data_IF_705569828195
#
_entry.id   IF_705569828195
#
_cell.length_a   1.000
_cell.length_b   1.000
_cell.length_c   1.000
_cell.angle_alpha   90.00
_cell.angle_beta   90.00
_cell.angle_gamma   90.00
#
_symmetry.space_group_name_H-M   'P 1'
#
loop_
_entity.id
_entity.type
_entity.pdbx_description
1 polymer ?
#
# COMPACT_ATOMS: atom_id res chain seq x y z
N UNK A 1 6.17 57.67 -26.05
CA UNK A 1 7.10 56.79 -26.61
C UNK A 1 7.49 55.40 -25.83
N UNK A 2 6.94 54.12 -26.21
CA UNK A 2 7.83 53.21 -25.77
C UNK A 2 9.10 53.03 -25.61
N UNK A 3 9.26 52.60 -24.36
CA UNK A 3 11.31 52.55 -23.89
C UNK A 3 11.68 51.33 -24.98
N UNK A 4 13.08 51.56 -25.25
CA UNK A 4 14.08 50.09 -26.05
C UNK A 4 13.76 49.36 -24.75
N UNK A 5 13.92 49.48 -23.79
CA UNK A 5 13.60 48.69 -22.89
C UNK A 5 12.10 47.65 -22.73
N UNK A 6 10.72 48.37 -23.23
CA UNK A 6 9.61 47.82 -23.15
C UNK A 6 9.34 46.86 -24.48
N UNK A 7 10.50 47.52 -25.51
CA UNK A 7 10.05 46.82 -27.19
C UNK A 7 11.03 45.55 -26.92
N UNK A 8 12.30 45.27 -26.09
CA UNK A 8 12.80 43.92 -25.59
C UNK A 8 11.94 43.01 -24.93
N UNK A 9 11.09 43.64 -23.96
CA UNK A 9 10.33 42.78 -23.28
C UNK A 9 9.04 42.33 -23.92
N UNK A 10 8.89 43.21 -24.84
CA UNK A 10 7.48 42.69 -26.10
C UNK A 10 7.87 41.63 -26.52
N UNK A 11 9.26 41.47 -27.29
CA UNK A 11 10.12 40.36 -27.73
C UNK A 11 10.23 39.11 -27.23
N UNK A 12 10.73 39.57 -25.91
CA UNK A 12 10.48 38.28 -24.97
C UNK A 12 8.89 37.44 -24.82
N UNK A 13 8.21 38.54 -24.61
CA UNK A 13 6.50 37.68 -24.48
C UNK A 13 6.45 37.07 -26.00
N UNK A 14 6.72 37.53 -26.50
CA UNK A 14 5.91 37.26 -28.16
C UNK A 14 7.12 35.41 -28.55
N UNK A 15 8.29 35.89 -28.02
CA UNK A 15 9.01 34.29 -27.62
C UNK A 15 9.06 33.44 -27.03
N UNK A 16 7.98 33.73 -25.51
CA UNK A 16 7.33 32.79 -24.90
C UNK A 16 5.83 32.18 -24.62
N UNK A 17 5.59 32.97 -25.47
CA UNK A 17 4.26 32.38 -26.39
C UNK A 17 4.99 31.10 -27.56
N UNK A 18 5.67 31.79 -28.57
CA UNK A 18 6.10 30.11 -29.01
C UNK A 18 6.68 29.30 -28.72
N UNK A 19 7.74 29.65 -27.49
CA UNK A 19 8.16 28.03 -26.95
C UNK A 19 6.86 27.56 -25.90
N UNK A 20 5.79 27.97 -25.73
CA UNK A 20 4.82 27.68 -25.08
C UNK A 20 3.95 26.82 -26.27
N UNK A 21 4.04 26.97 -27.97
CA UNK A 21 3.30 26.56 -28.27
C UNK A 21 3.79 25.12 -29.25
N UNK A 22 5.32 25.54 -28.96
CA UNK A 22 6.59 24.04 -28.83
C UNK A 22 6.28 23.37 -28.20
N UNK A 23 5.96 23.62 -26.52
CA UNK A 23 6.23 22.66 -25.42
C UNK A 23 4.93 21.37 -25.43
N UNK A 24 3.51 22.50 -26.50
CA UNK A 24 2.77 21.90 -26.05
C UNK A 24 2.31 20.78 -27.28
N UNK A 25 3.05 21.17 -28.62
CA UNK A 25 3.28 20.00 -29.69
C UNK A 25 3.67 18.93 -29.57
N UNK A 26 4.70 19.22 -28.60
CA UNK A 26 5.86 18.32 -28.03
C UNK A 26 5.44 17.29 -27.06
N UNK A 27 4.26 17.95 -26.07
CA UNK A 27 3.29 17.27 -25.01
C UNK A 27 2.76 16.20 -25.78
N UNK A 28 1.37 16.40 -26.73
CA UNK A 28 1.45 15.82 -27.81
C UNK A 28 1.95 15.07 -28.15
N UNK A 29 2.62 15.18 -28.70
CA UNK A 29 3.98 14.13 -29.68
C UNK A 29 4.27 12.79 -28.52
N UNK A 30 5.05 13.07 -27.08
CA UNK A 30 5.00 12.53 -25.81
C UNK A 30 3.85 11.50 -25.87
N UNK A 31 3.34 11.86 -25.41
CA UNK A 31 1.87 11.62 -25.61
C UNK A 31 1.28 10.18 -26.35
N UNK A 32 1.88 10.69 -27.84
CA UNK A 32 1.30 9.48 -28.58
C UNK A 32 2.38 8.61 -28.71
N UNK A 33 4.00 9.23 -28.28
CA UNK A 33 4.71 7.98 -28.27
C UNK A 33 4.57 7.00 -26.92
N UNK A 34 3.86 7.56 -25.69
CA UNK A 34 3.99 6.66 -24.47
C UNK A 34 2.27 5.52 -24.68
N UNK A 35 1.50 5.83 -25.56
CA UNK A 35 0.22 5.47 -26.40
C UNK A 35 1.22 3.89 -27.01
N UNK A 36 2.04 4.43 -27.81
CA UNK A 36 3.12 3.27 -28.76
C UNK A 36 3.52 2.11 -27.38
N UNK A 37 3.97 3.25 -26.84
CA UNK A 37 4.91 2.35 -25.94
C UNK A 37 4.04 1.21 -25.24
N UNK A 38 3.31 1.86 -24.70
CA UNK A 38 1.96 0.79 -24.09
C UNK A 38 1.99 0.25 -25.02
N UNK A 39 1.35 -0.08 -26.18
CA UNK A 39 1.34 -1.67 -27.30
C UNK A 39 2.25 -2.47 -27.57
N UNK A 40 3.11 -2.04 -27.22
CA UNK A 40 4.24 -2.42 -27.23
C UNK A 40 5.18 -3.14 -26.19
N UNK A 41 4.61 -2.96 -24.92
CA UNK A 41 4.92 -2.84 -23.68
C UNK A 41 6.84 -3.00 -23.24
N UNK A 42 6.89 -1.36 -23.70
CA UNK A 42 8.24 -1.41 -23.35
C UNK A 42 8.17 0.02 -22.66
N UNK A 43 9.95 0.22 -21.63
CA UNK A 43 9.48 1.64 -20.97
C UNK A 43 9.57 2.74 -21.25
N UNK A 44 8.21 3.71 -20.30
CA UNK A 44 8.40 4.79 -20.86
C UNK A 44 9.40 5.95 -20.67
N UNK A 45 10.60 5.64 -19.54
CA UNK A 45 11.52 6.15 -19.63
C UNK A 45 13.10 5.43 -20.15
N UNK A 46 13.60 6.39 -20.77
CA UNK A 46 14.91 5.65 -21.47
C UNK A 46 16.15 6.72 -21.13
N UNK A 47 17.05 6.36 -20.77
CA UNK A 47 18.29 7.01 -20.57
C UNK A 47 18.90 7.28 -21.37
N UNK A 48 19.07 6.31 -22.62
CA UNK A 48 20.13 6.10 -23.50
C UNK A 48 19.68 7.08 -24.48
N UNK A 49 18.49 6.74 -24.31
CA UNK A 49 17.39 7.91 -25.43
C UNK A 49 17.85 9.44 -25.06
N UNK A 50 17.25 9.43 -23.79
CA UNK A 50 17.57 10.99 -23.18
C UNK A 50 19.18 11.41 -23.83
N UNK A 51 20.03 10.90 -23.01
CA UNK A 51 21.49 10.64 -23.50
C UNK A 51 22.07 11.50 -24.71
N UNK A 52 21.50 10.65 -26.02
CA UNK A 52 21.04 10.80 -26.91
C UNK A 52 20.61 12.17 -27.22
N UNK A 53 19.83 12.43 -27.09
CA UNK A 53 18.79 13.68 -27.19
C UNK A 53 19.50 14.50 -26.65
N UNK A 54 20.01 15.11 -25.67
CA UNK A 54 21.12 15.54 -24.97
C UNK A 54 22.18 16.00 -25.64
N UNK A 55 23.06 15.17 -25.98
CA UNK A 55 24.10 15.40 -27.17
C UNK A 55 23.94 16.07 -28.12
N UNK A 56 22.94 15.33 -28.90
CA UNK A 56 22.28 16.33 -30.31
C UNK A 56 22.32 17.89 -29.84
N UNK A 57 21.29 17.97 -28.84
CA UNK A 57 21.01 19.71 -28.30
C UNK A 57 22.60 20.53 -27.97
N UNK A 58 23.51 19.74 -27.31
CA UNK A 58 24.80 20.21 -27.37
C UNK A 58 25.70 20.73 -27.98
N UNK A 59 25.85 19.64 -29.28
CA UNK A 59 26.56 19.85 -30.62
C UNK A 59 26.14 20.93 -31.21
N UNK A 60 24.93 21.22 -31.21
CA UNK A 60 24.34 22.15 -31.97
C UNK A 60 23.84 23.89 -31.16
N UNK A 61 24.25 23.45 -29.80
CA UNK A 61 24.32 24.97 -29.25
C UNK A 61 25.39 25.96 -29.58
N UNK A 62 24.93 27.10 -30.10
CA UNK A 62 25.69 28.39 -30.54
C UNK A 62 25.56 29.32 -29.55
N UNK A 63 25.39 29.03 -28.55
CA UNK A 63 24.88 30.21 -27.24
C UNK A 63 23.70 31.03 -27.15
N UNK A 64 23.65 31.52 -26.40
CA UNK A 64 24.46 32.69 -25.47
C UNK A 64 24.19 31.64 -23.81
N UNK A 65 23.55 30.81 -23.98
CA UNK A 65 23.85 29.96 -22.89
C UNK A 65 24.51 28.58 -22.91
N UNK A 66 25.44 28.51 -21.75
CA UNK A 66 26.24 26.77 -22.02
C UNK A 66 26.05 25.70 -22.41
N UNK A 67 26.09 24.79 -22.51
CA UNK A 67 25.74 23.83 -22.34
C UNK A 67 25.28 22.72 -21.24
N UNK A 68 25.74 23.66 -19.93
CA UNK A 68 25.27 23.17 -18.77
C UNK A 68 23.59 23.46 -18.66
N UNK A 69 23.47 24.72 -18.94
CA UNK A 69 22.23 25.03 -18.63
C UNK A 69 21.01 24.56 -19.70
N UNK A 70 21.46 24.29 -20.91
CA UNK A 70 20.87 23.79 -21.99
C UNK A 70 20.02 22.64 -21.63
N UNK A 71 21.31 21.66 -20.96
CA UNK A 71 20.86 20.61 -20.44
C UNK A 71 19.93 20.47 -19.45
N UNK A 72 20.26 21.09 -18.24
CA UNK A 72 19.20 21.45 -17.20
C UNK A 72 17.81 21.69 -17.96
N UNK A 73 17.41 22.59 -18.26
CA UNK A 73 16.52 22.79 -19.26
C UNK A 73 15.52 21.88 -19.97
N UNK A 74 16.29 20.98 -20.52
CA UNK A 74 16.07 20.51 -21.58
C UNK A 74 15.43 18.87 -20.79
N UNK A 75 16.31 18.82 -19.50
CA UNK A 75 16.30 17.54 -18.72
C UNK A 75 14.75 17.63 -17.78
N UNK A 76 14.18 19.15 -17.43
CA UNK A 76 13.37 19.40 -17.08
C UNK A 76 11.83 19.37 -18.00
N UNK A 77 11.72 19.78 -19.01
CA UNK A 77 11.33 19.35 -20.33
C UNK A 77 10.92 17.51 -20.66
N UNK A 78 11.81 16.94 -20.50
CA UNK A 78 11.96 15.06 -20.33
C UNK A 78 11.38 14.85 -19.78
N UNK A 79 11.58 15.36 -18.14
CA UNK A 79 10.87 14.80 -16.95
C UNK A 79 9.41 14.77 -17.34
N UNK A 80 8.84 16.15 -17.58
CA UNK A 80 7.62 16.63 -17.81
C UNK A 80 6.81 15.72 -18.53
N UNK A 81 7.75 15.41 -20.02
CA UNK A 81 7.15 14.75 -20.72
C UNK A 81 6.87 13.73 -20.54
N UNK A 82 7.57 12.45 -19.65
CA UNK A 82 7.88 11.49 -19.25
C UNK A 82 7.12 11.37 -18.01
N UNK A 83 6.46 12.19 -16.99
CA UNK A 83 5.01 12.26 -16.87
C UNK A 83 3.85 12.64 -17.17
N UNK A 84 3.78 13.01 -17.82
CA UNK A 84 2.63 13.19 -19.00
C UNK A 84 2.39 11.32 -19.87
N UNK A 85 2.92 10.78 -20.06
CA UNK A 85 2.92 9.09 -20.47
C UNK A 85 2.62 8.76 -19.27
N UNK A 86 2.97 8.97 -18.23
CA UNK A 86 2.65 7.88 -16.76
C UNK A 86 1.01 8.73 -16.91
N UNK A 87 1.04 9.72 -16.36
CA UNK A 87 -0.50 10.03 -15.87
C UNK A 87 -1.66 9.36 -16.60
N UNK A 88 -1.50 9.43 -18.14
CA UNK A 88 -2.09 8.70 -19.12
C UNK A 88 -2.71 7.25 -18.31
N UNK A 89 -1.12 6.08 -18.37
CA UNK A 89 -1.51 5.05 -17.56
C UNK A 89 -1.86 5.21 -16.23
N UNK A 90 -1.90 6.04 -15.28
CA UNK A 90 -3.14 5.79 -14.14
C UNK A 90 -4.45 6.18 -14.63
N UNK A 91 -4.98 6.98 -15.56
CA UNK A 91 -6.21 6.65 -15.97
C UNK A 91 -6.89 5.64 -15.90
N UNK A 92 -6.01 4.99 -16.40
CA UNK A 92 -6.52 3.36 -16.85
C UNK A 92 -6.73 2.24 -15.94
N UNK A 93 -6.05 2.96 -14.96
CA UNK A 93 -5.89 1.98 -13.15
C UNK A 93 -7.29 1.74 -12.67
N UNK A 94 -7.74 0.41 -12.74
CA UNK A 94 -8.73 -0.16 -11.81
C UNK A 94 -8.59 0.31 -10.22
N UNK A 95 -7.48 0.28 -9.89
CA UNK A 95 -7.65 0.78 -8.20
C UNK A 95 -7.46 2.47 -8.49
N UNK A 96 -7.05 3.38 -9.33
CA UNK A 96 -7.21 4.62 -9.59
C UNK A 96 -7.99 6.03 -8.83
N UNK A 97 -7.86 6.58 -8.57
CA UNK A 97 -9.27 7.64 -7.99
C UNK A 97 -9.64 8.54 -9.21
N UNK A 98 -8.35 8.58 -10.73
CA UNK A 98 -8.94 9.05 -11.61
C UNK A 98 -10.55 8.31 -12.30
N UNK A 99 -9.86 6.81 -12.18
CA UNK A 99 -11.17 6.05 -13.08
C UNK A 99 -12.18 5.82 -11.74
N UNK A 100 -11.95 5.83 -10.71
CA UNK A 100 -13.37 5.54 -9.61
C UNK A 100 -12.89 6.29 -8.40
N UNK A 101 -13.78 8.02 -8.39
CA UNK A 101 -13.13 9.11 -7.18
C UNK A 101 -13.79 8.58 -6.27
N UNK A 102 -14.86 7.51 -6.23
CA UNK A 102 -15.81 7.31 -4.68
C UNK A 102 -14.75 6.26 -4.00
N UNK A 103 -14.69 6.52 -2.40
CA UNK A 103 -14.11 5.35 -1.90
C UNK A 103 -14.75 3.92 -2.12
N UNK A 104 -14.22 2.84 -2.53
CA UNK A 104 -14.09 1.64 -1.86
C UNK A 104 -14.34 1.16 -0.95
N UNK A 105 -15.31 0.72 -0.23
CA UNK A 105 -15.92 0.37 0.89
C UNK A 105 -15.95 -1.41 0.76
N UNK A 106 -15.44 -1.90 2.06
CA UNK A 106 -15.40 -3.80 2.16
C UNK A 106 -15.98 -3.94 2.72
N UNK A 107 -17.14 -4.43 2.91
CA UNK A 107 -18.29 -4.77 3.89
C UNK A 107 -18.36 -6.72 4.16
N UNK A 108 -18.98 -7.25 5.43
CA UNK A 108 -19.04 -7.94 5.95
C UNK A 108 -19.83 -8.56 7.12
N UNK A 109 -20.29 -9.63 6.47
CA UNK A 109 -21.72 -10.53 7.13
C UNK A 109 -21.84 -9.74 8.73
N UNK A 110 -20.66 -9.85 9.59
CA UNK A 110 -21.01 -10.10 10.85
C UNK A 110 -20.97 -7.93 11.41
N UNK A 111 -21.33 -7.13 10.09
CA UNK A 111 -21.67 -6.36 10.31
C UNK A 111 -19.91 -5.17 10.45
N UNK A 112 -18.58 -6.09 9.93
CA UNK A 112 -17.07 -5.22 9.60
C UNK A 112 -17.44 -4.63 8.57
N UNK A 113 -16.88 -3.18 8.41
CA UNK A 113 -16.98 -2.34 7.68
C UNK A 113 -15.63 -1.95 7.62
N UNK A 114 -14.69 -2.05 6.62
CA UNK A 114 -13.26 -1.37 5.97
C UNK A 114 -13.42 -0.46 5.18
N UNK A 115 -12.73 0.85 5.25
CA UNK A 115 -12.93 2.65 4.13
C UNK A 115 -14.27 3.09 4.28
N UNK A 116 -15.40 3.04 5.35
CA UNK A 116 -16.36 3.32 5.34
C UNK A 116 -16.05 5.36 6.17
N UNK A 117 -14.66 5.27 5.97
CA UNK A 117 -14.39 6.87 6.96
C UNK A 117 -14.34 6.52 8.75
N UNK A 118 -15.09 5.19 9.07
CA UNK A 118 -14.58 4.54 10.48
C UNK A 118 -13.29 3.85 10.54
N UNK A 119 -12.41 4.11 11.33
CA UNK A 119 -11.47 3.29 12.10
C UNK A 119 -11.45 1.90 11.97
N UNK A 120 -10.91 1.19 12.21
CA UNK A 120 -10.99 -0.70 11.94
C UNK A 120 -10.02 -1.26 12.34
N UNK A 121 -9.83 -1.91 13.39
CA UNK A 121 -8.96 -3.16 13.84
C UNK A 121 -8.70 -4.71 13.37
N UNK A 122 -7.74 -4.62 13.36
CA UNK A 122 -7.47 -6.15 12.69
C UNK A 122 -6.19 -6.59 14.07
N UNK A 123 -6.73 -7.42 15.04
CA UNK A 123 -5.55 -7.59 15.79
C UNK A 123 -5.92 -9.25 16.08
N UNK A 124 -4.47 -10.08 16.59
CA UNK A 124 -4.64 -11.31 16.55
C UNK A 124 -3.57 -11.79 16.69
N UNK A 125 -2.93 -13.34 16.92
CA UNK A 125 -1.55 -13.67 16.73
C UNK A 125 -0.53 -14.03 15.26
N UNK A 126 0.44 -13.64 16.04
CA UNK A 126 1.76 -14.15 14.78
C UNK A 126 1.34 -15.12 13.88
N UNK A 127 1.04 -16.00 14.20
CA UNK A 127 0.70 -17.80 13.86
C UNK A 127 -0.28 -18.13 14.74
N UNK A 128 -1.13 -18.88 13.88
CA UNK A 128 -2.28 -19.89 14.44
C UNK A 128 -0.97 -21.21 15.29
N UNK A 129 -1.34 -21.18 16.24
CA UNK A 129 -0.31 -22.10 17.74
C UNK A 129 -1.54 -23.28 18.26
N UNK A 130 -2.54 -23.19 18.86
CA UNK A 130 -3.62 -24.41 18.91
C UNK A 130 -5.16 -23.30 18.93
N UNK A 131 -6.14 -24.37 19.18
CA UNK A 131 -6.94 -23.58 19.04
C UNK A 131 -7.34 -22.51 20.52
N UNK A 132 -6.91 -23.39 21.79
CA UNK A 132 -6.78 -22.52 22.76
C UNK A 132 -5.84 -20.81 23.03
N UNK A 133 -4.96 -21.14 22.26
CA UNK A 133 -4.36 -19.86 22.04
C UNK A 133 -5.25 -19.11 21.72
N UNK A 134 -6.11 -19.15 20.02
CA UNK A 134 -6.70 -18.25 19.62
C UNK A 134 -7.78 -17.27 20.08
N UNK A 135 -8.56 -19.15 20.50
CA UNK A 135 -9.60 -18.59 21.55
C UNK A 135 -9.44 -17.25 22.57
N UNK A 136 -8.54 -17.44 23.26
CA UNK A 136 -8.41 -16.59 24.45
C UNK A 136 -7.98 -14.99 24.03
N UNK A 137 -7.54 -14.89 22.75
CA UNK A 137 -7.40 -13.30 21.72
C UNK A 137 -8.74 -13.31 21.16
N UNK A 138 -9.87 -14.41 20.95
CA UNK A 138 -10.77 -13.90 20.15
C UNK A 138 -12.09 -13.25 21.45
N UNK A 139 -11.43 -14.26 22.54
CA UNK A 139 -12.55 -14.09 23.02
C UNK A 139 -12.63 -12.46 24.01
N UNK A 140 -11.41 -12.07 24.19
CA UNK A 140 -11.04 -10.40 24.75
C UNK A 140 -11.19 -9.51 23.56
N UNK A 141 -11.31 -9.94 22.29
CA UNK A 141 -11.62 -8.99 20.88
C UNK A 141 -13.32 -8.76 21.01
N UNK A 142 -13.67 -10.18 21.00
CA UNK A 142 -15.60 -10.23 21.16
C UNK A 142 -15.66 -9.15 22.77
N UNK A 143 -15.53 -9.62 23.55
CA UNK A 143 -15.64 -8.39 24.37
C UNK A 143 -15.25 -7.39 24.39
N UNK A 144 -14.39 -6.80 23.41
CA UNK A 144 -14.34 -5.68 22.83
C UNK A 144 -15.09 -5.10 22.09
N UNK A 145 -16.33 -5.76 21.00
CA UNK A 145 -16.77 -5.39 20.39
C UNK A 145 -16.38 -5.24 18.91
N UNK A 146 -14.93 -6.03 18.89
CA UNK A 146 -14.01 -5.61 17.88
C UNK A 146 -14.34 -6.74 16.49
N UNK A 147 -14.67 -6.58 15.15
CA UNK A 147 -14.95 -7.30 14.27
C UNK A 147 -14.08 -8.42 13.66
N UNK A 148 -12.77 -8.28 13.51
CA UNK A 148 -11.77 -9.01 12.80
C UNK A 148 -10.81 -9.54 13.64
N UNK A 149 -10.46 -10.71 13.44
CA UNK A 149 -9.05 -10.86 14.04
C UNK A 149 -7.90 -11.83 12.87
N UNK A 150 -6.80 -12.05 13.27
CA UNK A 150 -6.04 -11.95 11.90
C UNK A 150 -5.13 -13.32 12.83
N UNK A 151 -4.10 -14.14 12.08
CA UNK A 151 -4.11 -15.36 12.43
C UNK A 151 -3.35 -15.85 11.00
N UNK A 152 -2.21 -16.65 11.62
CA UNK A 152 -0.99 -17.38 10.16
C UNK A 152 -1.27 -18.44 10.42
N UNK A 153 -1.72 -18.90 9.13
CA UNK A 153 -1.81 -20.35 9.36
C UNK A 153 -0.97 -21.14 8.43
N UNK A 154 -0.53 -20.19 7.54
CA UNK A 154 0.73 -19.99 6.94
C UNK A 154 1.99 -19.13 7.02
N UNK A 155 2.76 -19.38 7.39
CA UNK A 155 4.22 -18.58 7.87
C UNK A 155 5.41 -18.47 7.05
N UNK A 156 5.45 -17.44 6.01
CA UNK A 156 6.42 -17.48 5.00
C UNK A 156 8.26 -16.91 6.26
N UNK A 157 8.93 -18.02 6.47
CA UNK A 157 9.96 -17.52 7.26
C UNK A 157 11.16 -17.57 6.27
N UNK A 158 12.42 -16.80 7.03
CA UNK A 158 13.29 -16.79 6.20
C UNK A 158 14.35 -18.41 6.49
N UNK A 159 14.10 -18.98 7.47
CA UNK A 159 14.83 -19.84 7.64
C UNK A 159 13.45 -21.40 7.36
N UNK A 160 13.89 -22.39 6.56
CA UNK A 160 13.05 -23.50 6.12
C UNK A 160 12.96 -24.19 7.69
N UNK A 161 13.29 -24.12 8.49
CA UNK A 161 13.81 -25.30 9.69
C UNK A 161 12.72 -24.43 11.00
N UNK A 162 12.44 -23.17 10.75
CA UNK A 162 11.31 -22.68 11.52
C UNK A 162 9.93 -23.21 11.45
N UNK A 163 9.32 -22.86 12.45
CA UNK A 163 7.02 -23.37 12.20
C UNK A 163 7.15 -22.37 11.36
N UNK A 164 6.87 -23.38 9.81
CA UNK A 164 6.08 -23.29 8.83
C UNK A 164 4.25 -22.32 9.16
N UNK A 165 3.80 -22.97 10.51
CA UNK A 165 2.17 -22.93 10.55
C UNK A 165 1.83 -24.27 10.07
N UNK A 166 0.58 -24.39 10.85
CA UNK A 166 -0.62 -25.67 10.76
C UNK A 166 -0.71 -25.84 9.83
N UNK A 167 -1.04 -24.80 8.45
CA UNK A 167 -1.50 -25.10 7.29
C UNK A 167 -3.15 -25.21 7.31
N UNK A 168 -3.53 -26.60 6.82
CA UNK A 168 -5.06 -26.37 6.67
C UNK A 168 -5.76 -26.55 8.39
N UNK A 169 -4.56 -27.02 9.09
CA UNK A 169 -5.52 -27.30 10.72
C UNK A 169 -5.81 -26.12 11.55
N UNK A 170 -4.76 -24.88 10.87
CA UNK A 170 -4.78 -23.64 11.31
C UNK A 170 -5.71 -22.73 10.71
N UNK A 171 -6.04 -22.98 9.72
CA UNK A 171 -7.29 -22.85 8.78
C UNK A 171 -8.89 -23.10 9.46
N UNK A 172 -8.84 -24.32 9.78
CA UNK A 172 -9.79 -24.79 10.41
C UNK A 172 -10.05 -23.97 12.32
N UNK A 173 -9.34 -23.69 12.48
CA UNK A 173 -8.73 -23.55 13.84
C UNK A 173 -9.55 -22.03 13.61
N UNK A 174 -9.31 -21.14 12.90
CA UNK A 174 -9.31 -20.24 12.45
C UNK A 174 -10.83 -19.49 12.13
N UNK A 175 -11.39 -20.85 11.14
CA UNK A 175 -13.38 -20.95 10.95
C UNK A 175 -13.90 -21.71 12.29
N UNK A 176 -13.26 -22.27 13.24
CA UNK A 176 -14.14 -22.13 14.69
C UNK A 176 -14.30 -21.61 15.13
N UNK A 177 -13.47 -20.23 15.28
CA UNK A 177 -12.71 -19.29 16.19
C UNK A 177 -14.39 -18.17 15.51
N UNK A 178 -14.26 -18.01 13.86
CA UNK A 178 -15.06 -17.32 13.63
C UNK A 178 -16.85 -18.10 13.86
N UNK A 179 -16.74 -18.67 13.66
CA UNK A 179 -18.39 -19.48 14.13
C UNK A 179 -18.27 -19.90 15.60
N UNK A 180 -17.71 -19.73 16.30
CA UNK A 180 -18.19 -19.39 17.97
C UNK A 180 -17.78 -18.23 18.51
N UNK A 181 -17.06 -17.00 18.10
CA UNK A 181 -16.39 -15.47 18.68
C UNK A 181 -17.72 -14.66 17.26
N UNK A 182 -17.95 -14.74 16.29
CA UNK A 182 -18.32 -13.72 15.12
C UNK A 182 -17.42 -13.06 14.75
N UNK A 183 -16.38 -12.92 14.77
CA UNK A 183 -15.14 -12.66 14.04
C UNK A 183 -15.05 -13.07 12.61
N UNK A 184 -14.87 -11.96 12.17
CA UNK A 184 -14.46 -12.21 10.24
C UNK A 184 -12.77 -12.58 10.31
N UNK A 185 -11.97 -13.42 9.85
CA UNK A 185 -10.99 -14.36 9.74
C UNK A 185 -10.17 -13.63 8.48
N UNK A 186 -8.66 -13.27 9.07
CA UNK A 186 -7.77 -13.04 8.46
C UNK A 186 -6.61 -13.68 8.28
N UNK A 187 -6.22 -14.53 7.13
CA UNK A 187 -4.95 -15.05 7.40
C UNK A 187 -4.03 -15.22 6.39
N UNK A 188 -2.80 -15.15 5.75
CA UNK A 188 -2.19 -15.33 4.82
C UNK A 188 -1.82 -16.48 3.79
N UNK A 189 -2.26 -16.53 3.01
CA UNK A 189 -2.33 -17.19 1.62
C UNK A 189 -0.71 -17.07 0.66
N UNK A 190 -0.13 -18.12 0.39
CA UNK A 190 1.32 -18.14 -0.19
C UNK A 190 1.22 -18.68 -1.15
N UNK A 191 0.44 -19.66 -1.36
CA UNK A 191 0.89 -20.42 -3.08
C UNK A 191 -1.00 -20.22 -3.72
N UNK A 192 -0.80 -19.98 -5.11
CA UNK A 192 -2.11 -20.03 -5.68
C UNK A 192 -3.36 -21.44 -4.96
N UNK A 193 -2.61 -22.04 -5.42
CA UNK A 193 -2.92 -23.68 -5.12
C UNK A 193 -4.07 -23.85 -4.15
N UNK A 194 -3.61 -22.67 -2.43
CA UNK A 194 -4.46 -22.62 -1.42
C UNK A 194 -5.68 -22.20 -1.41
N UNK A 195 -6.54 -21.20 -2.68
CA UNK A 195 -7.32 -20.50 -2.52
C UNK A 195 -8.18 -20.63 -2.33
N UNK A 196 -8.36 -22.23 -3.07
CA UNK A 196 -9.28 -23.18 -3.05
C UNK A 196 -9.71 -23.18 -2.06
N UNK A 197 -8.77 -23.94 -1.20
CA UNK A 197 -9.52 -24.35 0.05
C UNK A 197 -9.41 -23.65 1.22
N UNK A 198 -8.80 -22.38 0.91
CA UNK A 198 -8.83 -21.38 2.12
C UNK A 198 -10.07 -20.77 2.15
N UNK A 199 -10.83 -20.58 0.77
CA UNK A 199 -12.56 -19.08 0.44
C UNK A 199 -13.26 -20.58 1.54
N UNK A 200 -13.20 -21.73 2.05
CA UNK A 200 -14.51 -22.20 3.28
C UNK A 200 -14.37 -21.45 4.67
N UNK A 201 -12.90 -21.35 5.06
CA UNK A 201 -12.61 -21.22 5.79
C UNK A 201 -12.45 -19.54 6.78
N UNK A 202 -12.06 -19.02 4.93
CA UNK A 202 -11.49 -17.13 5.59
C UNK A 202 -12.32 -16.26 4.91
N UNK A 203 -12.15 -15.08 5.72
CA UNK A 203 -13.33 -13.79 5.39
C UNK A 203 -12.11 -12.71 4.65
N UNK A 204 -11.03 -12.67 4.67
CA UNK A 204 -9.93 -11.79 4.14
C UNK A 204 -8.99 -12.65 3.73
N UNK A 205 -8.46 -12.63 2.26
CA UNK A 205 -6.99 -13.28 2.25
C UNK A 205 -5.90 -11.97 2.24
N UNK A 206 -4.82 -12.63 2.87
CA UNK A 206 -3.67 -11.60 3.48
C UNK A 206 -2.85 -12.05 2.84
N UNK A 207 -2.10 -11.62 1.39
CA UNK A 207 -0.90 -11.31 0.46
C UNK A 207 0.11 -10.81 1.26
N UNK A 208 0.78 -11.50 1.86
CA UNK A 208 1.81 -10.97 2.51
C UNK A 208 2.87 -10.07 1.94
N UNK A 209 4.12 -9.50 2.41
CA UNK A 209 4.62 -8.57 1.88
C UNK A 209 5.84 -9.02 1.50
N UNK A 210 6.11 -10.39 1.24
CA UNK A 210 6.88 -11.12 0.52
C UNK A 210 6.77 -11.79 -1.09
N UNK A 211 5.54 -11.49 -0.83
CA UNK A 211 4.55 -12.15 -2.17
C UNK A 211 3.63 -10.85 -2.52
N UNK A 212 4.40 -9.64 -2.36
CA UNK A 212 3.43 -8.32 -3.25
C UNK A 212 4.06 -8.47 -4.79
N UNK A 213 5.07 -9.08 -5.10
CA UNK A 213 5.39 -9.30 -6.63
C UNK A 213 5.29 -10.77 -7.42
N UNK A 214 4.66 -11.56 -5.93
CA UNK A 214 4.34 -12.83 -6.40
C UNK A 214 3.24 -12.97 -7.63
N UNK A 215 3.25 -12.45 -9.36
CA UNK A 215 2.12 -11.71 -9.50
C UNK A 215 1.09 -13.25 -10.05
N UNK A 216 1.64 -14.71 -10.20
CA UNK A 216 0.12 -15.43 -10.23
C UNK A 216 0.00 -16.06 -9.26
N UNK A 217 0.25 -15.57 -7.77
CA UNK A 217 -1.17 -15.16 -6.54
C UNK A 217 -1.27 -14.40 -6.60
N UNK A 218 -1.22 -13.04 -6.70
CA UNK A 218 -2.60 -11.82 -7.12
C UNK A 218 -3.18 -12.14 -8.49
N UNK A 219 -2.77 -12.82 -9.10
CA UNK A 219 -3.77 -13.04 -10.44
C UNK A 219 -4.70 -14.06 -9.63
N UNK A 220 -4.68 -14.99 -9.01
CA UNK A 220 -5.23 -16.14 -8.75
C UNK A 220 -6.35 -15.21 -7.58
N UNK A 221 -5.64 -14.44 -6.90
CA UNK A 221 -6.34 -13.99 -5.82
C UNK A 221 -7.14 -13.05 -6.38
N UNK A 222 -7.02 -12.29 -7.38
CA UNK A 222 -8.17 -11.40 -8.21
C UNK A 222 -9.07 -12.35 -8.74
N UNK A 223 -9.05 -13.41 -9.18
CA UNK A 223 -10.18 -14.34 -9.45
C UNK A 223 -11.06 -14.67 -8.15
N UNK A 224 -10.60 -15.00 -7.11
CA UNK A 224 -11.47 -14.98 -5.87
C UNK A 224 -12.40 -13.83 -5.73
N UNK A 225 -13.47 -13.99 -5.25
CA UNK A 225 -14.97 -13.03 -4.58
C UNK A 225 -14.74 -12.70 -2.96
N UNK A 226 -13.56 -12.88 -2.12
CA UNK A 226 -13.19 -12.81 -0.99
C UNK A 226 -12.43 -11.57 -1.01
N UNK A 227 -12.76 -10.84 -0.35
CA UNK A 227 -11.62 -9.12 0.25
C UNK A 227 -10.23 -9.73 0.45
N UNK A 228 -9.24 -8.87 -0.26
CA UNK A 228 -7.80 -9.30 0.08
C UNK A 228 -6.81 -7.83 0.79
N UNK A 229 -6.11 -8.21 1.70
CA UNK A 229 -5.42 -8.00 2.29
C UNK A 229 -4.34 -7.85 1.62
N UNK A 230 -3.73 -6.72 1.01
CA UNK A 230 -2.65 -6.63 0.24
C UNK A 230 -1.60 -6.08 1.01
N UNK A 231 -0.34 -6.61 1.72
CA UNK A 231 1.04 -5.89 2.05
C UNK A 231 1.88 -5.36 1.45
N UNK A 232 2.18 -3.89 1.44
CA UNK A 232 3.37 -3.98 0.89
C UNK A 232 4.57 -4.12 0.80
N UNK A 233 5.02 -4.66 -0.57
CA UNK A 233 6.45 -4.91 -0.19
C UNK A 233 7.58 -4.52 0.47
N UNK A 234 8.99 -5.42 0.96
CA UNK A 234 10.27 -5.00 1.94
C UNK A 234 10.27 -3.56 1.35
N UNK A 235 10.60 -3.35 0.04
CA UNK A 235 11.04 -2.24 -0.41
C UNK A 235 10.41 -1.87 -1.87
N UNK A 236 9.07 -1.86 -1.74
CA UNK A 236 8.52 -1.54 -2.76
C UNK A 236 7.85 0.33 -3.04
N UNK A 237 8.30 0.75 -4.42
CA UNK A 237 7.63 1.76 -4.42
C UNK A 237 5.94 1.76 -3.90
N UNK A 238 5.30 3.56 -3.90
CA UNK A 238 4.13 2.92 -3.96
C UNK A 238 3.43 2.86 -5.48
N UNK A 239 4.32 3.19 -6.56
CA UNK A 239 3.96 2.74 -8.02
C UNK A 239 4.01 1.29 -8.08
N UNK A 240 5.12 0.37 -7.51
CA UNK A 240 4.75 -0.97 -7.59
C UNK A 240 3.92 -1.49 -6.41
N UNK A 241 3.62 -0.88 -5.69
CA UNK A 241 2.35 -1.37 -4.65
C UNK A 241 1.20 -1.02 -5.36
N UNK A 242 0.51 0.04 -6.03
CA UNK A 242 -0.05 0.08 -6.69
C UNK A 242 -0.56 -0.63 -7.63
N UNK A 243 0.35 -1.03 -8.63
CA UNK A 243 0.36 -2.12 -9.69
C UNK A 243 -0.18 -3.48 -8.83
N UNK A 244 0.72 -3.51 -7.96
CA UNK A 244 0.75 -5.23 -7.32
C UNK A 244 -1.30 -5.42 -6.82
N UNK A 245 -1.79 -4.32 -6.99
CA UNK A 245 -3.23 -4.20 -6.65
C UNK A 245 -3.98 -4.37 -7.53
N UNK A 246 -3.58 -3.47 -9.06
CA UNK A 246 -3.98 -3.87 -9.90
C UNK A 246 -4.21 -4.66 -10.86
N UNK A 247 -2.96 -5.36 -10.64
CA UNK A 247 -2.76 -6.77 -10.86
C UNK A 247 -4.32 -7.87 -10.16
N UNK A 248 -4.45 -7.63 -9.23
CA UNK A 248 -5.65 -8.23 -8.59
C UNK A 248 -6.97 -7.65 -8.94
N UNK A 249 -7.31 -6.16 -9.60
CA UNK A 249 -8.65 -5.66 -9.69
C UNK A 249 -8.35 -6.14 -11.03
N UNK A 250 -7.71 -6.62 -11.66
CA UNK A 250 -7.78 -6.51 -13.36
C UNK A 250 -8.11 -8.07 -13.44
N UNK A 251 -7.90 -8.74 -12.56
CA UNK A 251 -9.01 -10.15 -12.27
C UNK A 251 -10.07 -10.14 -12.21
N UNK A 252 -10.96 -9.16 -11.92
CA UNK A 252 -11.99 -8.76 -11.61
C UNK A 252 -12.39 -8.69 -10.08
N UNK A 253 -11.40 -9.35 -9.04
CA UNK A 253 -11.51 -9.02 -7.71
C UNK A 253 -11.34 -6.99 -7.20
N UNK A 254 -12.34 -6.27 -6.95
CA UNK A 254 -11.78 -5.29 -6.68
C UNK A 254 -12.09 -4.61 -4.85
N UNK A 255 -12.19 -5.79 -4.25
CA UNK A 255 -12.36 -5.96 -3.01
C UNK A 255 -11.35 -5.75 -1.84
N UNK A 256 -9.85 -4.77 -2.00
CA UNK A 256 -8.77 -4.71 -1.80
C UNK A 256 -8.44 -3.92 -0.73
N UNK A 257 -7.62 -4.22 0.68
CA UNK A 257 -7.30 -3.02 1.54
C UNK A 257 -6.09 -3.28 1.42
N UNK A 258 -5.19 -2.02 1.11
CA UNK A 258 -3.85 -1.93 0.91
C UNK A 258 -3.39 -1.82 2.79
N UNK A 259 -1.92 -2.61 2.67
CA UNK A 259 -1.70 -2.16 4.53
C UNK A 259 -0.08 -1.77 4.32
N UNK A 260 0.18 -0.87 4.39
CA UNK A 260 1.70 -0.19 5.03
C UNK A 260 2.02 -0.96 5.94
N UNK A 261 2.95 -1.15 5.71
CA UNK A 261 3.63 -2.71 7.35
C UNK A 261 5.47 -2.26 7.08
N UNK A 262 6.29 -0.57 7.03
CA UNK A 262 7.33 -0.34 6.96
C UNK A 262 8.14 -1.07 5.78
N UNK A 263 8.69 -0.11 4.87
CA UNK A 263 10.21 -0.89 4.47
C UNK A 263 11.53 -0.48 5.07
N UNK A 264 12.25 -1.26 4.35
CA UNK A 264 13.89 -1.67 4.73
C UNK A 264 14.60 -0.67 4.17
N UNK A 265 15.15 -0.34 5.59
CA UNK A 265 16.20 1.23 4.88
C UNK A 265 17.68 1.10 5.54
N UNK A 266 18.36 1.76 5.77
CA UNK A 266 19.98 1.53 6.49
C UNK A 266 19.78 1.46 8.38
N UNK A 267 18.26 1.98 9.02
CA UNK A 267 18.26 2.26 9.87
C UNK A 267 18.09 0.36 11.03
N UNK A 268 18.65 0.39 11.80
CA UNK A 268 18.69 -0.38 12.74
C UNK A 268 17.83 -0.45 14.23
N UNK A 269 17.42 0.69 14.70
CA UNK A 269 16.89 0.99 15.91
C UNK A 269 15.26 0.17 15.67
N UNK A 270 14.66 0.26 14.37
CA UNK A 270 13.85 -0.69 13.84
C UNK A 270 13.65 -2.12 12.96
N UNK A 271 12.81 -2.62 13.04
CA UNK A 271 13.27 -3.82 12.01
C UNK A 271 12.29 -3.27 11.12
N UNK A 272 12.25 -2.64 10.37
CA UNK A 272 11.47 -1.68 9.46
C UNK A 272 11.16 -0.24 9.13
N UNK A 273 11.61 0.41 8.73
CA UNK A 273 11.72 1.88 8.67
C UNK A 273 9.81 1.90 8.53
N UNK A 274 8.41 2.47 9.16
CA UNK A 274 7.22 2.90 9.11
C UNK A 274 7.03 4.14 8.17
N UNK A 275 7.05 3.95 6.66
CA UNK A 275 6.43 4.65 6.06
C UNK A 275 5.20 5.23 5.89
N UNK A 276 4.87 6.33 7.02
CA UNK A 276 3.71 6.72 7.70
C UNK A 276 3.25 7.34 6.12
N UNK A 277 4.15 8.43 5.65
CA UNK A 277 3.39 9.41 4.49
C UNK A 277 2.74 8.38 3.04
N UNK A 278 2.86 7.01 2.93
CA UNK A 278 2.45 6.32 2.13
C UNK A 278 0.64 6.28 2.26
N UNK A 279 0.30 6.51 3.31
CA UNK A 279 -1.15 6.19 3.79
C UNK A 279 -1.54 6.98 3.06
N UNK A 280 -1.71 8.86 3.30
CA UNK A 280 -2.24 9.71 2.67
C UNK A 280 -1.96 9.74 0.74
N UNK A 281 -0.68 9.57 1.01
CA UNK A 281 -0.48 9.40 -1.06
C UNK A 281 -1.39 8.24 -1.45
N UNK A 282 -1.29 7.16 -0.94
CA UNK A 282 -2.43 6.11 -1.29
C UNK A 282 -3.66 6.03 -1.33
N UNK A 283 -3.66 7.17 -0.32
CA UNK A 283 -5.64 7.12 -0.18
C UNK A 283 -5.70 8.06 -1.23
N UNK A 284 -4.94 8.90 -1.39
CA UNK A 284 -5.40 10.12 -2.52
C UNK A 284 -4.90 9.74 -4.05
N UNK A 285 -4.10 8.73 -4.79
CA UNK A 285 -3.48 8.11 -5.68
C UNK A 285 -5.06 7.12 -5.86
N UNK A 286 -5.45 6.61 -4.89
CA UNK A 286 -6.20 5.27 -5.29
C UNK A 286 -7.72 5.44 -4.37
N UNK A 287 -8.52 4.59 -4.26
CA UNK A 287 -10.03 4.53 -3.47
C UNK A 287 -9.94 3.73 -2.95
N UNK A 288 -9.24 3.00 -2.89
CA UNK A 288 -8.71 1.56 -2.25
C UNK A 288 -8.51 2.14 -0.04
N UNK A 289 -9.07 1.55 0.93
CA UNK A 289 -8.95 1.43 2.13
C UNK A 289 -7.17 1.09 2.43
N UNK A 290 -6.59 1.62 3.02
CA UNK A 290 -5.40 1.80 3.57
C UNK A 290 -4.92 1.63 5.44
N UNK A 291 -4.94 0.68 5.45
CA UNK A 291 -4.34 -0.26 7.24
C UNK A 291 -2.87 0.48 6.99
N UNK A 292 -2.53 0.52 8.77
CA UNK A 292 -1.14 0.22 8.79
C UNK A 292 -0.50 -0.83 9.76
N UNK A 293 0.41 -1.63 9.61
CA UNK A 293 0.78 -2.69 10.69
C UNK A 293 1.72 -2.10 11.13
N UNK A 294 1.20 -2.05 12.51
CA UNK A 294 2.44 -1.22 13.51
C UNK A 294 3.66 -2.21 14.11
N UNK A 295 3.37 -3.78 14.73
CA UNK A 295 3.73 -4.61 14.99
C UNK A 295 5.04 -5.37 13.27
N UNK A 296 4.89 -5.32 12.38
CA UNK A 296 5.89 -5.64 11.52
C UNK A 296 6.80 -4.27 10.92
N UNK A 297 5.85 -3.49 11.28
CA UNK A 297 7.02 -2.33 10.51
C UNK A 297 7.98 -1.41 12.00
N UNK A 298 7.31 -1.59 12.64
CA UNK A 298 8.75 -0.94 14.16
C UNK A 298 9.09 -2.25 14.47
N UNK A 299 9.02 -3.66 14.61
CA UNK A 299 9.52 -4.91 15.21
C UNK A 299 9.71 -4.36 16.85
N UNK A 300 8.99 -3.87 17.30
CA UNK A 300 9.10 -3.29 18.98
C UNK A 300 7.64 -2.29 19.08
N UNK A 301 7.56 -3.67 20.99
CA UNK A 301 6.30 -3.46 21.27
C UNK A 301 6.58 -2.02 22.22
N UNK A 302 7.40 -1.47 22.65
CA UNK A 302 7.83 0.17 23.21
C UNK A 302 7.06 1.79 22.40
N UNK A 303 7.16 1.13 21.04
CA UNK A 303 6.83 2.47 20.08
C UNK A 303 5.49 1.68 19.37
N UNK A 304 4.80 0.59 19.19
CA UNK A 304 3.72 0.34 18.94
C UNK A 304 2.49 1.68 18.94
N UNK A 305 2.27 1.56 20.28
CA UNK A 305 0.86 2.42 20.47
C UNK A 305 1.18 3.96 20.30
N UNK A 306 2.27 5.05 19.81
CA UNK A 306 3.17 5.66 19.09
C UNK A 306 2.43 5.80 17.91
N UNK A 307 3.28 4.90 17.47
CA UNK A 307 2.75 4.65 15.67
C UNK A 307 1.16 4.22 15.34
N UNK A 308 0.73 3.61 16.04
CA UNK A 308 -0.53 3.44 15.90
C UNK A 308 -1.59 4.63 15.87
N UNK A 309 -1.38 5.30 17.10
CA UNK A 309 -1.56 6.74 16.79
C UNK A 309 -1.58 7.78 15.71
N UNK A 310 -0.26 8.08 15.48
CA UNK A 310 0.24 8.36 14.17
C UNK A 310 -0.77 7.71 12.93
N UNK A 311 -0.71 6.24 12.79
CA UNK A 311 -1.99 5.52 11.42
C UNK A 311 -2.91 6.57 11.57
N UNK A 312 -3.14 6.48 12.74
CA UNK A 312 -4.79 6.94 13.16
C UNK A 312 -4.82 8.63 12.60
N UNK A 313 -3.76 9.07 12.80
CA UNK A 313 -4.09 10.85 12.87
C UNK A 313 -3.93 10.90 11.86
N UNK A 314 -2.84 10.12 10.69
CA UNK A 314 -2.16 10.76 8.97
C UNK A 314 -3.62 9.92 8.17
N UNK A 315 -4.58 9.40 8.59
CA UNK A 315 -6.27 9.27 8.10
C UNK A 315 -6.13 7.75 7.70
N UNK A 316 -5.20 6.73 8.14
CA UNK A 316 -5.61 5.52 7.98
C UNK A 316 -6.79 4.93 8.26
N UNK A 317 -7.56 4.09 7.50
CA UNK A 317 -8.95 3.39 7.21
C UNK A 317 -8.75 2.13 8.78
N UNK A 318 -7.70 1.83 9.43
CA UNK A 318 -7.15 0.98 10.45
C UNK A 318 -5.97 0.52 10.88
N UNK A 319 -5.83 -0.05 11.86
CA UNK A 319 -4.64 -0.28 12.72
C UNK A 319 -4.68 -1.63 12.92
N UNK A 320 -3.38 -2.83 12.44
CA UNK A 320 -3.35 -4.04 12.62
C UNK A 320 -1.90 -3.89 13.85
N UNK A 321 -2.11 -4.50 14.51
CA UNK A 321 -1.03 -4.98 15.72
C UNK A 321 -1.33 -6.57 15.97
N UNK A 322 -0.20 -7.08 16.58
CA UNK A 322 -0.03 -8.65 16.66
C UNK A 322 -0.39 -8.75 18.81
N UNK A 323 -0.84 -9.81 18.82
CA UNK A 323 -1.73 -10.23 20.45
C UNK A 323 -1.42 -11.79 20.47
N UNK A 324 -0.88 -12.10 21.50
CA UNK A 324 -0.71 -13.98 21.88
C UNK A 324 -0.75 -14.07 23.08
N UNK A 325 -1.85 -14.69 24.20
CA UNK A 325 -1.77 -14.61 25.38
C UNK A 325 -0.55 -15.07 25.83
N UNK A 326 0.86 -15.79 25.24
CA UNK A 326 1.55 -15.94 26.42
C UNK A 326 2.82 -15.71 25.28
N UNK A 327 3.51 -14.46 24.79
CA UNK A 327 4.31 -14.17 24.00
C UNK A 327 5.62 -14.87 24.07
N UNK A 328 5.98 -14.90 25.41
CA UNK A 328 7.60 -15.48 25.68
C UNK A 328 7.18 -17.11 24.84
N UNK A 329 6.48 -18.10 24.77
CA UNK A 329 6.46 -19.47 23.94
C UNK A 329 6.09 -19.28 22.66
N UNK A 330 5.96 -18.41 22.25
CA UNK A 330 4.87 -17.92 20.92
C UNK A 330 6.43 -18.66 19.96
N UNK A 331 6.12 -18.92 18.68
CA UNK A 331 6.55 -20.15 17.83
C UNK A 331 7.37 -19.01 16.92
N UNK A 332 6.51 -17.70 16.70
CA UNK A 332 7.12 -16.37 15.82
C UNK A 332 6.96 -15.09 16.70
N UNK A 333 7.56 -13.99 15.96
CA UNK A 333 7.46 -12.61 16.56
C UNK A 333 7.32 -12.66 18.29
N UNK A 334 7.69 -13.86 18.70
CA UNK A 334 7.88 -13.65 20.75
C UNK A 334 8.09 -12.13 21.33
N UNK A 335 9.11 -11.63 20.70
CA UNK A 335 9.55 -10.14 21.20
C UNK A 335 8.99 -8.91 21.22
N UNK A 336 7.71 -9.00 19.77
CA UNK A 336 7.48 -8.33 19.66
C UNK A 336 5.27 -8.08 19.59
N UNK A 337 4.54 -9.73 19.94
CA UNK A 337 3.43 -9.12 20.29
C UNK A 337 3.28 -9.23 21.81
N UNK A 338 1.97 -8.25 22.16
CA UNK A 338 1.70 -8.43 23.21
C UNK A 338 0.86 -8.95 23.73
N UNK A 339 1.01 -9.41 24.73
CA UNK A 339 -0.05 -10.18 26.00
C UNK A 339 -1.16 -9.59 26.04
N UNK A 340 -2.13 -10.08 26.68
CA UNK A 340 -3.00 -10.01 26.73
C UNK A 340 -3.41 -7.91 28.04
N UNK A 341 -2.74 -8.16 28.72
CA UNK A 341 -2.61 -6.92 29.95
C UNK A 341 -1.87 -5.95 28.65
N UNK A 342 -1.06 -6.29 27.85
CA UNK A 342 -0.60 -4.88 27.18
C UNK A 342 -1.61 -4.35 26.19
N UNK A 343 -2.28 -5.90 25.44
CA UNK A 343 -3.08 -5.07 24.67
C UNK A 343 -3.73 -4.66 25.44
N UNK A 344 -4.44 -5.11 26.24
CA UNK A 344 -5.74 -3.74 27.11
C UNK A 344 -5.54 -2.74 27.27
N UNK A 345 -4.17 -2.63 27.64
CA UNK A 345 -3.19 -1.10 27.94
C UNK A 345 -3.37 0.01 26.81
N UNK A 346 -3.05 -0.81 25.47
CA UNK A 346 -2.89 -0.79 23.87
C UNK A 346 -4.20 -0.24 23.68
N UNK A 347 -5.24 -0.93 23.70
CA UNK A 347 -6.51 -0.62 23.45
C UNK A 347 -7.38 0.70 24.50
N UNK A 348 -7.18 0.43 25.31
CA UNK A 348 -7.62 1.92 26.41
C UNK A 348 -7.38 3.14 25.37
N UNK A 349 -6.24 3.32 25.19
CA UNK A 349 -5.81 4.48 24.86
C UNK A 349 -6.07 4.85 23.06
N UNK A 350 -5.77 3.56 22.27
CA UNK A 350 -6.19 3.64 21.06
C UNK A 350 -7.46 3.92 20.35
N UNK A 351 -8.42 3.00 21.50
CA UNK A 351 -10.05 3.22 20.99
C UNK A 351 -10.70 4.57 21.28
N UNK A 352 -10.34 5.39 22.29
CA UNK A 352 -10.85 6.56 22.24
C UNK A 352 -10.65 7.39 21.39
N UNK A 353 -9.48 7.04 21.31
CA UNK A 353 -8.46 8.67 20.03
C UNK A 353 -9.28 8.24 18.48
N UNK A 354 -9.51 6.69 18.40
CA UNK A 354 -10.40 6.49 17.04
C UNK A 354 -11.59 6.92 16.86
N UNK A 355 -12.57 6.51 18.07
CA UNK A 355 -13.91 7.34 18.22
C UNK A 355 -13.90 8.42 18.20
N UNK A 356 -13.04 9.41 18.65
CA UNK A 356 -12.90 10.71 18.26
C UNK A 356 -12.98 11.43 16.69
N UNK A 357 -11.92 10.22 16.02
CA UNK A 357 -11.92 10.34 14.29
C UNK A 357 -13.12 10.02 13.56
N UNK A 358 -13.86 9.27 13.96
CA UNK A 358 -14.99 8.23 13.71
C UNK A 358 -16.33 9.41 13.61
N UNK A 359 -16.42 10.15 15.21
CA UNK A 359 -17.32 11.28 15.57
C UNK A 359 -16.74 12.65 14.41
N UNK A 360 -15.86 12.25 14.13
CA UNK A 360 -15.24 13.97 12.98
C UNK A 360 -15.19 14.88 14.61
N UNK A 361 -14.70 14.91 15.47
CA UNK A 361 -14.34 15.58 16.68
C UNK A 361 -12.54 15.91 16.32
N UNK A 362 -11.75 15.07 16.17
CA UNK A 362 -10.64 15.28 15.37
C UNK A 362 -10.86 15.19 13.74
N UNK A 363 -10.21 16.24 13.20
CA UNK A 363 -9.99 15.95 11.48
C UNK A 363 -9.37 15.40 10.72
#
# INVERSE_FOLDING_TARGET
MSTKLEQYRNEIISINNQILDLLSIRGELAQKIGEEKIKQGTKVYDPQREKEMINHLMDRNQGPFNDNVIKQLFKEIFKASTDLQKSEHEKHLYVSRKLKPEDTIVKFDNGGIIGDGNKSFVFGPCSVESQEQVDAVAQDLQAKGEKFIRGGAFKPRTSPYDFQGLGVEGLKILKNVKDKFGLNVVSEIVNPADFEVADDYLDVFQIGARNMQNFELLKEAGRTNKPILLKRGLSATIEEFTFAAEYIASQGNKNIILCERGIRTYEKATRNTLDISAVPILKQGTHLPVMVDVTHSTGRKDIMLPTAKAALAVGADGVMAEVHPNPAVALSDSGQQMDLNEFNEFYSELKPLAELYNSKKLK
#
